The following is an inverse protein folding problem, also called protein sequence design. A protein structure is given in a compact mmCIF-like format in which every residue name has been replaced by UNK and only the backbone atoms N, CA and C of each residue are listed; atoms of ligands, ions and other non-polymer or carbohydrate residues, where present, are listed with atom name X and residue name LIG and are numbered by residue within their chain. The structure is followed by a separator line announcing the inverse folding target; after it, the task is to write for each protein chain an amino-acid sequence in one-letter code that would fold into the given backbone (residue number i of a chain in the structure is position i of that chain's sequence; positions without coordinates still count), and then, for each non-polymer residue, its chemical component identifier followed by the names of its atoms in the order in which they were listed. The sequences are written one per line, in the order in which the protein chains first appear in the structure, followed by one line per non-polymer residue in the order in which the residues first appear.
data_IF_805212525619
#
_entry.id   IF_805212525619
#
_cell.length_a   1.000
_cell.length_b   1.000
_cell.length_c   1.000
_cell.angle_alpha   90.00
_cell.angle_beta   90.00
_cell.angle_gamma   90.00
#
_symmetry.space_group_name_H-M   'P 1'
#
loop_
_entity.id
_entity.type
_entity.pdbx_description
1 polymer ?
#
# COMPACT_ATOMS: atom_id res chain seq x y z
N UNK A 1 5.28 61.83 28.11
CA UNK A 1 4.50 61.76 28.03
C UNK A 1 4.10 59.87 28.29
N UNK A 2 3.57 59.87 29.66
CA UNK A 2 2.66 58.15 29.68
C UNK A 2 3.17 57.06 28.60
N UNK A 3 2.75 55.65 28.80
CA UNK A 3 2.34 55.14 29.82
C UNK A 3 2.79 53.78 29.53
N UNK A 4 3.71 52.30 30.05
CA UNK A 4 3.12 51.46 31.20
C UNK A 4 2.43 50.16 30.20
N UNK A 5 2.84 48.90 30.85
CA UNK A 5 2.23 47.99 31.28
C UNK A 5 1.84 47.15 30.16
N UNK A 6 2.88 45.94 30.20
CA UNK A 6 1.87 44.15 29.94
C UNK A 6 1.05 43.74 29.54
N UNK A 7 1.35 42.72 29.16
CA UNK A 7 -0.15 42.00 28.27
C UNK A 7 1.24 40.75 27.27
N UNK A 8 1.08 39.47 28.02
CA UNK A 8 1.61 38.19 27.66
C UNK A 8 0.60 37.30 26.52
N UNK A 9 1.00 36.82 25.93
CA UNK A 9 0.42 36.08 24.26
C UNK A 9 1.45 35.21 24.23
N UNK A 10 1.44 33.94 24.03
CA UNK A 10 2.04 32.96 23.66
C UNK A 10 1.61 32.17 22.30
N UNK A 11 1.99 32.37 21.07
CA UNK A 11 1.70 32.05 19.81
C UNK A 11 3.02 32.64 19.06
N UNK A 12 3.51 31.43 18.58
CA UNK A 12 3.52 30.49 17.61
C UNK A 12 4.30 29.73 17.21
N UNK A 13 4.01 28.32 17.64
CA UNK A 13 5.24 27.12 17.39
C UNK A 13 5.58 27.28 16.27
N UNK A 14 6.82 27.90 16.16
CA UNK A 14 8.20 26.97 14.76
C UNK A 14 7.61 25.46 14.87
N UNK A 15 6.96 25.19 13.46
CA UNK A 15 6.23 24.31 12.41
C UNK A 15 7.40 23.71 12.34
N UNK A 16 8.29 23.02 13.23
CA UNK A 16 9.07 21.96 12.94
C UNK A 16 8.91 20.91 11.82
N UNK A 17 9.61 21.23 10.55
CA UNK A 17 9.89 19.67 10.28
C UNK A 17 9.39 18.56 9.54
N UNK A 18 9.75 18.15 8.20
CA UNK A 18 8.76 17.41 7.45
C UNK A 18 8.91 15.99 8.53
N UNK A 19 7.92 15.92 8.86
CA UNK A 19 7.32 14.52 9.76
C UNK A 19 7.45 13.21 8.90
N UNK A 20 8.70 12.61 8.78
CA UNK A 20 8.68 11.23 8.47
C UNK A 20 8.39 10.11 7.90
N UNK A 21 8.74 10.23 6.20
CA UNK A 21 9.58 8.98 5.76
C UNK A 21 10.69 8.50 6.00
N UNK A 22 11.26 7.03 6.69
CA UNK A 22 11.70 6.14 7.14
C UNK A 22 12.10 5.48 7.83
N UNK A 23 11.54 4.39 8.15
CA UNK A 23 11.64 3.51 8.74
C UNK A 23 10.79 2.08 9.60
N UNK A 24 10.64 0.66 9.57
CA UNK A 24 9.31 -0.04 10.21
C UNK A 24 8.85 0.78 11.39
N UNK A 25 8.03 2.10 11.23
CA UNK A 25 7.58 2.57 12.45
C UNK A 25 6.38 1.92 12.63
N UNK A 26 5.76 2.23 13.58
CA UNK A 26 4.66 1.55 14.12
C UNK A 26 3.54 2.58 14.18
N UNK A 27 2.79 2.24 13.15
CA UNK A 27 1.72 3.48 12.76
C UNK A 27 0.49 2.97 13.51
N UNK A 28 -0.40 4.29 13.64
CA UNK A 28 -1.61 3.97 13.80
C UNK A 28 -2.32 2.55 13.26
N UNK A 29 -3.23 1.55 13.74
CA UNK A 29 -3.96 0.95 13.07
C UNK A 29 -4.24 1.60 11.47
N UNK A 30 -5.30 3.06 11.79
CA UNK A 30 -5.76 3.90 10.68
C UNK A 30 -4.80 3.70 9.52
N UNK A 31 -3.38 4.11 9.92
CA UNK A 31 -2.35 4.40 8.90
C UNK A 31 -1.99 3.28 8.37
N UNK A 32 -1.89 2.12 9.24
CA UNK A 32 -1.22 0.79 8.48
C UNK A 32 -2.13 0.33 7.52
N UNK A 33 -3.80 0.76 7.78
CA UNK A 33 -4.92 0.10 6.85
C UNK A 33 -4.66 0.91 5.64
N UNK A 34 -4.44 2.10 6.03
CA UNK A 34 -4.56 3.27 4.57
C UNK A 34 -3.65 2.69 3.62
N UNK A 35 -2.20 2.44 4.65
CA UNK A 35 -0.80 1.83 3.41
C UNK A 35 -0.99 0.55 2.54
N UNK A 36 -1.76 -0.22 3.51
CA UNK A 36 -2.43 -1.82 2.99
C UNK A 36 -3.12 -1.29 1.71
N UNK A 37 -4.34 -0.50 1.86
CA UNK A 37 -5.28 -0.76 1.01
C UNK A 37 -4.27 0.09 -0.17
N UNK A 38 -3.45 1.08 -0.03
CA UNK A 38 -3.00 1.93 -0.83
C UNK A 38 -2.00 1.02 -1.71
N UNK A 39 -1.22 0.11 -1.19
CA UNK A 39 -0.49 -1.43 -2.06
C UNK A 39 -1.36 -1.78 -2.69
N UNK A 40 -2.03 -2.35 -1.89
CA UNK A 40 -3.39 -3.10 -3.00
C UNK A 40 -3.61 -2.24 -4.09
N UNK A 41 -3.87 -1.32 -4.18
CA UNK A 41 -4.61 -0.41 -4.96
C UNK A 41 -3.28 -0.64 -6.11
N UNK A 42 -1.74 -0.29 -5.91
CA UNK A 42 -0.97 0.09 -6.70
C UNK A 42 -0.39 -1.68 -7.27
N UNK A 43 -0.55 -3.11 -6.40
CA UNK A 43 -0.63 -4.21 -7.10
C UNK A 43 -1.90 -4.57 -7.62
N UNK A 44 -2.84 -4.14 -7.91
CA UNK A 44 -3.61 -4.11 -8.66
C UNK A 44 -3.65 -3.20 -10.08
N UNK A 45 -3.12 -2.44 -9.99
CA UNK A 45 -2.98 -1.75 -11.22
C UNK A 45 -1.66 -2.05 -11.81
N UNK A 46 -0.78 -2.40 -11.10
CA UNK A 46 0.29 -3.64 -11.86
C UNK A 46 -0.27 -4.90 -12.14
N UNK A 47 -0.93 -5.43 -11.84
CA UNK A 47 -1.33 -6.33 -12.43
C UNK A 47 -2.08 -6.59 -13.82
N UNK A 48 -2.69 -5.25 -14.50
CA UNK A 48 -3.71 -4.97 -15.32
C UNK A 48 -2.45 -4.57 -16.21
N UNK A 49 -1.50 -3.57 -15.96
CA UNK A 49 -0.37 -3.77 -17.24
C UNK A 49 0.46 -4.57 -17.25
N UNK A 50 0.82 -5.49 -16.81
CA UNK A 50 1.35 -7.35 -16.90
C UNK A 50 0.43 -7.47 -17.58
N UNK A 51 -0.98 -8.11 -17.68
CA UNK A 51 -2.24 -8.71 -18.53
C UNK A 51 -1.96 -7.72 -19.73
N UNK A 52 -1.65 -6.43 -19.84
CA UNK A 52 -2.27 -5.58 -21.53
C UNK A 52 -0.41 -6.17 -22.30
N UNK A 53 0.48 -5.95 -20.88
CA UNK A 53 1.86 -6.52 -21.55
C UNK A 53 1.96 -7.87 -21.99
N UNK A 54 1.02 -8.94 -21.35
CA UNK A 54 0.69 -10.13 -22.04
C UNK A 54 -0.03 -10.39 -23.23
N UNK A 55 -1.00 -9.51 -23.24
CA UNK A 55 -1.86 -9.31 -24.65
C UNK A 55 -1.31 -8.76 -25.91
N UNK A 56 -0.11 -7.84 -25.59
CA UNK A 56 0.74 -7.47 -26.59
C UNK A 56 1.31 -8.35 -27.23
N UNK A 57 2.28 -9.25 -26.36
CA UNK A 57 3.25 -10.18 -26.82
C UNK A 57 2.20 -11.19 -27.44
N UNK A 58 1.34 -11.53 -26.87
CA UNK A 58 0.47 -12.78 -27.71
C UNK A 58 -0.30 -12.06 -29.06
N UNK A 59 0.05 -11.01 -29.32
CA UNK A 59 -0.26 -10.29 -30.71
C UNK A 59 0.91 -10.54 -31.50
N UNK A 60 2.43 -10.65 -30.60
CA UNK A 60 3.39 -10.84 -31.83
C UNK A 60 3.87 -12.55 -31.90
N UNK A 61 3.34 -13.16 -31.95
CA UNK A 61 3.30 -14.55 -31.76
C UNK A 61 3.89 -15.24 -33.06
N UNK A 62 3.62 -14.71 -34.19
CA UNK A 62 3.97 -15.11 -35.82
C UNK A 62 5.28 -14.59 -35.79
N UNK A 63 5.90 -13.60 -34.89
CA UNK A 63 7.14 -13.07 -35.14
C UNK A 63 8.90 -14.28 -35.47
N UNK A 64 9.19 -14.70 -36.56
CA UNK A 64 9.99 -15.26 -36.49
C UNK A 64 11.38 -14.95 -35.74
N UNK A 65 11.45 -13.76 -34.83
CA UNK A 65 12.57 -13.67 -34.28
C UNK A 65 12.32 -14.51 -33.28
N UNK A 66 11.46 -14.87 -32.42
CA UNK A 66 11.06 -15.78 -31.54
C UNK A 66 10.65 -17.38 -31.79
N UNK A 67 11.46 -18.21 -31.13
CA UNK A 67 10.62 -19.57 -30.85
C UNK A 67 9.21 -19.80 -30.73
N UNK A 68 8.38 -20.27 -30.89
CA UNK A 68 7.34 -20.21 -30.66
C UNK A 68 6.82 -20.73 -29.30
N UNK A 69 7.44 -22.20 -29.09
CA UNK A 69 7.89 -22.20 -27.94
C UNK A 69 8.48 -21.66 -26.24
N UNK A 70 9.50 -20.41 -26.82
CA UNK A 70 9.69 -19.48 -26.07
C UNK A 70 8.70 -18.49 -26.06
N UNK A 71 7.97 -18.14 -26.66
CA UNK A 71 6.81 -17.12 -26.69
C UNK A 71 5.46 -17.92 -25.87
N UNK A 72 5.23 -18.94 -25.93
CA UNK A 72 4.26 -19.99 -25.40
C UNK A 72 4.44 -19.79 -23.53
N UNK A 73 6.08 -20.09 -23.28
CA UNK A 73 6.99 -19.64 -22.39
C UNK A 73 6.71 -18.50 -21.54
N UNK A 74 6.61 -17.53 -22.04
CA UNK A 74 7.10 -16.11 -21.76
C UNK A 74 5.50 -15.55 -21.92
N UNK A 75 4.86 -15.87 -22.52
CA UNK A 75 3.21 -15.56 -21.80
C UNK A 75 2.53 -16.78 -20.70
N UNK A 76 2.64 -17.38 -21.04
CA UNK A 76 2.63 -18.46 -19.48
C UNK A 76 3.69 -17.96 -18.11
N UNK A 77 4.46 -17.30 -18.42
CA UNK A 77 4.75 -16.34 -17.60
C UNK A 77 4.37 -14.98 -16.84
N UNK A 78 4.10 -14.53 -17.69
CA UNK A 78 3.37 -13.15 -17.60
C UNK A 78 1.75 -13.47 -17.05
N UNK A 79 0.81 -14.49 -17.54
CA UNK A 79 -0.21 -14.95 -17.00
C UNK A 79 -0.13 -15.35 -15.03
N UNK A 80 0.97 -15.99 -15.09
CA UNK A 80 1.25 -16.42 -13.52
C UNK A 80 1.75 -15.38 -12.59
N UNK A 81 2.61 -14.13 -13.23
CA UNK A 81 2.99 -13.07 -12.86
C UNK A 81 1.62 -12.06 -12.13
N UNK A 82 0.41 -11.58 -13.02
CA UNK A 82 -0.70 -11.29 -12.91
C UNK A 82 -1.70 -12.02 -12.08
N UNK A 83 -1.72 -13.01 -11.64
CA UNK A 83 -2.23 -13.83 -11.32
C UNK A 83 -1.36 -13.74 -9.85
N UNK A 84 -0.70 -14.03 -9.50
CA UNK A 84 0.17 -14.10 -8.19
C UNK A 84 -0.15 -12.30 -7.41
N UNK A 85 0.41 -11.35 -8.62
CA UNK A 85 0.26 -9.86 -8.18
C UNK A 85 -1.67 -9.53 -7.78
N UNK A 86 -2.22 -10.39 -8.64
CA UNK A 86 -3.62 -10.15 -7.82
C UNK A 86 -3.70 -10.34 -6.45
N UNK A 87 -3.42 -11.84 -6.47
CA UNK A 87 -3.40 -12.55 -5.31
C UNK A 87 -2.92 -11.89 -3.84
N UNK A 88 -1.95 -10.90 -4.28
CA UNK A 88 -1.37 -10.20 -3.11
C UNK A 88 -2.35 -8.90 -3.17
N UNK A 89 -2.59 -8.55 -3.81
CA UNK A 89 -3.51 -7.30 -3.58
C UNK A 89 -4.39 -7.62 -2.81
N UNK A 90 -5.53 -8.69 -3.59
CA UNK A 90 -6.52 -9.34 -2.51
C UNK A 90 -6.21 -9.82 -0.97
N UNK A 91 -5.06 -10.26 -0.39
CA UNK A 91 -4.53 -10.66 0.27
C UNK A 91 -4.46 -9.10 1.46
N UNK A 92 -3.95 -7.99 0.82
CA UNK A 92 -3.69 -6.60 1.14
C UNK A 92 -4.85 -6.12 1.81
N UNK A 93 -6.31 -5.80 0.67
CA UNK A 93 -7.15 -5.28 1.07
C UNK A 93 -8.03 -6.00 1.88
N UNK A 94 -8.14 -7.84 1.62
CA UNK A 94 -8.34 -8.19 3.15
C UNK A 94 -8.08 -8.35 4.52
N UNK A 95 -7.02 -7.75 4.62
CA UNK A 95 -6.39 -7.97 5.81
C UNK A 95 -7.41 -6.73 6.75
N UNK A 96 -8.27 -7.27 7.40
CA UNK A 96 -9.45 -6.60 8.11
C UNK A 96 -8.15 -7.04 9.71
N UNK A 97 -7.77 -5.90 10.47
CA UNK A 97 -7.34 -6.70 11.99
C UNK A 97 -8.85 -7.20 12.85
N UNK A 98 -8.34 -8.53 13.25
CA UNK A 98 -9.20 -8.99 13.96
C UNK A 98 -10.02 -8.68 14.83
N UNK A 99 -11.26 -7.85 15.11
CA UNK A 99 -11.57 -7.45 16.17
C UNK A 99 -12.25 -7.96 16.34
N UNK A 100 -11.40 -8.78 17.76
CA UNK A 100 -12.03 -9.48 18.52
C UNK A 100 -11.35 -9.94 19.34
N UNK A 101 -10.55 -9.37 20.47
CA UNK A 101 -10.37 -10.05 21.90
C UNK A 101 -10.15 -8.53 23.20
N UNK A 102 -10.12 -7.58 22.52
CA UNK A 102 -10.47 -6.31 23.62
C UNK A 102 -11.74 -6.56 24.52
N UNK A 103 -12.40 -7.41 24.81
CA UNK A 103 -13.76 -7.68 25.72
C UNK A 103 -13.49 -8.57 26.93
N UNK A 104 -12.36 -9.14 27.30
CA UNK A 104 -12.19 -10.24 28.73
C UNK A 104 -10.64 -9.47 29.37
N UNK A 105 -10.81 -8.68 29.88
CA UNK A 105 -10.01 -8.10 31.11
C UNK A 105 -10.84 -7.04 31.61
N UNK A 106 -12.36 -6.78 31.70
CA UNK A 106 -13.33 -5.89 32.70
C UNK A 106 -12.70 -6.50 34.21
N UNK A 107 -12.18 -5.85 35.39
CA UNK A 107 -11.78 -6.39 36.52
C UNK A 107 -12.78 -7.43 37.01
N UNK A 108 -12.18 -8.55 37.78
CA UNK A 108 -13.05 -8.94 39.15
C UNK A 108 -12.26 -8.29 40.08
N UNK A 109 -12.80 -6.90 40.33
CA UNK A 109 -13.03 -6.70 41.98
C UNK A 109 -13.71 -7.89 42.38
N UNK A 110 -13.59 -8.44 43.61
CA UNK A 110 -14.11 -8.59 44.76
C UNK A 110 -13.52 -9.76 45.45
#
# INVERSE_FOLDING_TARGET
MRQDASGGGADAGESGDAGGSSGPGGGTPGQLRAEALGRAHALSVLAEEVERTGSDIAACRDDPSWSGMAHDAFVRSLDRLAGDVRRASALLHDARPAAASASRCAGSRL
#
